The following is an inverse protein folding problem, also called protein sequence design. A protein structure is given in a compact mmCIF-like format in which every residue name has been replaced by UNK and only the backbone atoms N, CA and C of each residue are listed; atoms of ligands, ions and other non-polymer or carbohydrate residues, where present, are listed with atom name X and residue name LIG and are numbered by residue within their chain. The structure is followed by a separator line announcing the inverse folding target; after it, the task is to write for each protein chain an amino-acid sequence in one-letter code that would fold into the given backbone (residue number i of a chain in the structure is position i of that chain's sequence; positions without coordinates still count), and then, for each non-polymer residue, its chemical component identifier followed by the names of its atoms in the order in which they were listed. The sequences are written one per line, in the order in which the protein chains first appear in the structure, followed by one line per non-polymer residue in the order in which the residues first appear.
data_IF_326899472616
#
_entry.id   IF_326899472616
#
_cell.length_a   1.000
_cell.length_b   1.000
_cell.length_c   1.000
_cell.angle_alpha   90.00
_cell.angle_beta   90.00
_cell.angle_gamma   90.00
#
_symmetry.space_group_name_H-M   'P 1'
#
loop_
_entity.id
_entity.type
_entity.pdbx_description
1 polymer ?
#
# COMPACT_ATOMS: atom_id res chain seq x y z
N UNK A 1 8.03 -5.37 -15.05
CA UNK A 1 8.70 -6.42 -13.95
C UNK A 1 9.22 -5.24 -12.42
N UNK A 2 8.97 -6.31 -11.81
CA UNK A 2 10.22 -5.08 -10.57
C UNK A 2 10.88 -5.87 -10.03
N UNK A 3 12.61 -5.40 -10.13
CA UNK A 3 13.25 -5.77 -9.82
C UNK A 3 14.03 -4.99 -8.33
N UNK A 4 13.09 -4.53 -7.91
CA UNK A 4 13.25 -4.10 -6.26
C UNK A 4 12.60 -5.03 -5.60
N UNK A 5 13.76 -5.74 -4.36
CA UNK A 5 12.98 -6.14 -3.16
C UNK A 5 12.29 -5.77 -2.34
N UNK A 6 11.75 -5.98 -1.39
CA UNK A 6 10.94 -5.11 0.09
C UNK A 6 11.19 -4.61 0.55
N UNK A 7 12.67 -5.09 0.63
CA UNK A 7 13.90 -4.47 1.33
C UNK A 7 13.88 -3.15 0.91
N UNK A 8 14.55 -3.19 -0.35
CA UNK A 8 15.12 -2.12 -1.47
C UNK A 8 13.76 -0.69 -1.45
N UNK A 9 12.69 -1.42 -1.92
CA UNK A 9 11.26 -0.53 -1.77
C UNK A 9 11.30 0.34 -0.29
N UNK A 10 11.06 -0.80 0.33
CA UNK A 10 11.18 0.08 1.94
C UNK A 10 12.26 1.13 2.14
N UNK A 11 13.55 1.19 2.18
CA UNK A 11 14.75 1.63 2.16
C UNK A 11 14.24 2.84 1.35
N UNK A 12 14.29 2.48 0.23
CA UNK A 12 13.77 3.57 -0.66
C UNK A 12 12.57 4.87 -0.57
N UNK A 13 11.94 4.33 0.22
CA UNK A 13 10.67 4.60 0.54
C UNK A 13 10.62 5.08 1.97
N UNK A 14 11.54 5.37 2.64
CA UNK A 14 11.91 5.80 3.78
C UNK A 14 13.19 7.02 3.81
N UNK A 15 13.54 6.59 3.03
CA UNK A 15 14.73 7.90 2.03
C UNK A 15 14.13 8.50 1.70
N UNK A 16 13.18 8.61 0.68
CA UNK A 16 12.23 9.54 -0.22
C UNK A 16 11.25 10.51 1.16
N UNK A 17 10.74 10.11 1.92
CA UNK A 17 9.97 10.29 3.30
C UNK A 17 10.70 11.33 4.21
N UNK A 18 12.64 11.43 4.08
CA UNK A 18 13.02 12.12 5.39
C UNK A 18 13.49 13.16 3.98
N UNK A 19 13.64 12.99 3.01
CA UNK A 19 14.36 13.80 1.98
C UNK A 19 12.84 15.21 2.07
N UNK A 20 11.83 14.54 1.71
CA UNK A 20 10.98 15.37 1.92
C UNK A 20 10.34 16.15 2.82
N UNK A 21 10.70 15.10 4.02
CA UNK A 21 9.71 15.55 5.65
C UNK A 21 10.56 16.34 6.48
N UNK A 22 11.97 16.42 5.66
CA UNK A 22 12.86 17.11 6.09
C UNK A 22 13.08 17.98 7.19
N UNK A 23 12.09 18.67 6.57
CA UNK A 23 11.45 19.93 7.89
C UNK A 23 10.62 19.47 8.69
N UNK A 24 9.96 18.62 8.60
CA UNK A 24 8.95 18.14 9.57
C UNK A 24 10.02 16.86 10.74
N UNK A 25 10.74 16.94 10.29
CA UNK A 25 11.20 16.29 11.44
C UNK A 25 10.22 15.61 11.95
N UNK A 26 9.81 14.96 12.37
CA UNK A 26 9.75 14.43 12.71
C UNK A 26 8.94 13.25 13.05
N UNK A 27 8.74 12.81 12.73
CA UNK A 27 8.42 12.28 13.02
C UNK A 27 7.21 12.00 13.13
N UNK A 28 6.13 11.77 14.13
CA UNK A 28 5.24 10.75 14.44
C UNK A 28 4.35 10.57 13.02
N UNK A 29 3.99 11.61 12.41
CA UNK A 29 3.15 11.65 11.19
C UNK A 29 3.63 10.82 10.28
N UNK A 30 5.42 11.06 9.92
CA UNK A 30 6.23 10.33 9.06
C UNK A 30 6.37 8.56 9.49
N UNK A 31 6.24 8.35 10.23
CA UNK A 31 5.99 7.32 10.59
C UNK A 31 4.61 6.74 10.31
N UNK A 32 4.04 7.19 10.83
CA UNK A 32 2.15 7.40 10.85
C UNK A 32 1.72 6.80 9.01
N UNK A 33 2.63 7.70 7.89
CA UNK A 33 2.02 7.38 6.96
C UNK A 33 2.90 6.07 6.12
N UNK A 34 4.21 6.13 6.77
CA UNK A 34 4.67 4.93 6.38
C UNK A 34 4.14 3.23 7.15
N UNK A 35 4.06 3.62 8.06
CA UNK A 35 3.01 2.27 9.03
C UNK A 35 1.90 2.25 8.02
N UNK A 36 1.53 3.16 7.74
CA UNK A 36 0.01 2.96 6.77
C UNK A 36 0.26 2.76 5.12
N UNK A 37 1.40 2.85 4.55
CA UNK A 37 1.84 2.63 3.48
C UNK A 37 1.54 1.26 3.21
N UNK A 38 2.78 0.66 4.16
CA UNK A 38 3.01 -0.82 4.13
C UNK A 38 2.34 -1.61 5.14
N UNK A 39 0.93 -0.77 5.63
CA UNK A 39 -0.31 -2.05 5.71
C UNK A 39 -1.15 -2.23 4.63
N UNK A 40 -1.41 -0.96 3.81
CA UNK A 40 -2.37 -1.15 2.72
C UNK A 40 -1.23 -2.25 1.55
N UNK A 41 0.36 -2.04 1.27
CA UNK A 41 0.98 -2.81 0.55
C UNK A 41 0.53 -3.96 0.88
N UNK A 42 0.69 -4.42 2.04
CA UNK A 42 1.08 -5.57 2.49
C UNK A 42 -0.52 -6.63 2.22
N UNK A 43 -1.40 -5.71 2.36
CA UNK A 43 -3.07 -6.07 2.69
C UNK A 43 -3.69 -6.41 1.16
N UNK A 44 -2.49 -5.69 -0.01
CA UNK A 44 -2.93 -5.63 -1.09
C UNK A 44 -2.85 -6.80 -1.77
N UNK A 45 -1.45 -7.22 -1.89
CA UNK A 45 -0.73 -8.36 -2.12
C UNK A 45 -1.05 -9.72 -1.54
N UNK A 46 -1.69 -9.51 0.03
CA UNK A 46 -2.40 -10.69 0.54
C UNK A 46 -3.49 -11.83 -0.22
N UNK A 47 -4.40 -9.97 -0.33
CA UNK A 47 -5.53 -10.34 -1.25
C UNK A 47 -5.40 -10.74 -2.40
N UNK A 48 -4.73 -10.42 -3.41
CA UNK A 48 -3.88 -10.85 -4.20
C UNK A 48 -3.92 -12.24 -4.56
N UNK A 49 -3.08 -12.42 -3.61
CA UNK A 49 -2.76 -14.22 -3.79
C UNK A 49 -3.97 -14.97 -3.46
N UNK A 50 -4.30 -14.38 -2.31
CA UNK A 50 -5.78 -15.24 -1.95
C UNK A 50 -6.74 -15.94 -3.22
N UNK A 51 -6.46 -14.53 -3.71
CA UNK A 51 -7.79 -14.88 -5.21
C UNK A 51 -6.93 -15.12 -6.68
N UNK A 52 -5.53 -15.74 -6.38
CA UNK A 52 -4.85 -16.03 -7.35
C UNK A 52 -4.64 -14.76 -8.50
N UNK A 53 -4.49 -14.38 -8.49
CA UNK A 53 -3.88 -12.71 -8.87
C UNK A 53 -2.84 -13.20 -9.60
N UNK A 54 -1.92 -12.83 -10.88
CA UNK A 54 -1.15 -13.19 -11.32
C UNK A 54 -0.28 -11.36 -10.63
N UNK A 55 1.08 -11.19 -10.70
CA UNK A 55 1.87 -10.62 -10.50
C UNK A 55 1.58 -9.67 -8.99
N UNK A 56 1.50 -9.99 -7.92
CA UNK A 56 1.27 -10.28 -6.38
C UNK A 56 2.19 -8.54 -6.59
N UNK A 57 3.43 -8.58 -6.31
CA UNK A 57 4.31 -7.58 -6.30
C UNK A 57 3.72 -6.30 -6.78
N UNK A 58 3.06 -6.38 -7.99
CA UNK A 58 2.60 -4.87 -8.42
C UNK A 58 1.53 -4.71 -7.59
N UNK A 59 0.40 -5.71 -7.01
CA UNK A 59 -0.73 -5.54 -5.68
C UNK A 59 -0.07 -4.80 -4.85
N UNK A 60 1.49 -5.38 -4.20
CA UNK A 60 2.17 -4.85 -2.86
C UNK A 60 2.48 -2.46 -3.48
N UNK A 61 2.61 -2.91 -4.86
CA UNK A 61 3.01 -1.54 -5.15
C UNK A 61 1.99 -0.94 -5.13
N UNK A 62 1.02 -0.97 -5.42
CA UNK A 62 -0.24 0.27 -5.40
C UNK A 62 -0.74 0.69 -4.51
N UNK A 63 -0.65 -0.47 -3.32
CA UNK A 63 -0.99 -0.09 -1.78
C UNK A 63 -0.05 0.71 -1.36
N UNK A 64 1.33 0.72 -1.42
CA UNK A 64 2.51 1.33 -1.14
C UNK A 64 2.81 2.80 -1.82
N UNK A 65 1.83 3.30 -2.52
CA UNK A 65 2.72 4.49 -3.22
C UNK A 65 1.41 5.04 -3.29
N UNK A 66 0.15 4.44 -2.66
CA UNK A 66 -1.42 4.80 -2.58
C UNK A 66 -1.27 6.18 -1.77
N UNK A 67 -0.21 6.59 -0.73
CA UNK A 67 -0.63 7.51 0.39
C UNK A 67 0.83 8.24 -0.14
N UNK A 68 1.71 8.14 -1.30
CA UNK A 68 3.09 8.62 -1.31
C UNK A 68 3.50 10.15 -1.02
N UNK A 69 1.81 10.55 -1.89
CA UNK A 69 1.76 12.22 -2.01
C UNK A 69 1.52 12.95 -0.65
N UNK A 70 1.25 11.88 0.35
CA UNK A 70 1.17 12.99 1.27
C UNK A 70 2.47 13.28 2.34
N UNK A 71 3.44 12.74 1.51
CA UNK A 71 4.75 12.61 2.74
C UNK A 71 4.89 13.31 1.62
N UNK A 72 5.08 13.97 0.27
CA UNK A 72 5.74 14.68 -0.69
C UNK A 72 5.89 15.73 -0.84
N UNK A 73 6.18 16.46 -1.72
CA UNK A 73 6.43 17.99 -2.07
C UNK A 73 6.24 18.17 -3.32
N UNK A 74 5.52 17.36 -3.77
CA UNK A 74 6.03 16.83 -5.38
C UNK A 74 4.68 16.17 -6.02
N UNK A 75 4.23 16.64 -7.10
CA UNK A 75 3.19 15.82 -7.35
C UNK A 75 3.30 14.16 -8.08
N UNK A 76 1.99 13.29 -7.17
CA UNK A 76 2.51 12.52 -7.61
C UNK A 76 3.00 11.65 -8.94
N UNK A 77 2.40 12.46 -10.24
CA UNK A 77 2.69 11.86 -11.20
C UNK A 77 4.27 12.18 -11.75
N UNK A 78 5.07 12.90 -11.33
CA UNK A 78 5.87 13.39 -11.93
C UNK A 78 7.11 12.47 -10.66
N UNK A 79 6.60 11.70 -9.67
CA UNK A 79 7.08 10.68 -9.20
C UNK A 79 7.21 9.59 -9.99
N UNK A 80 6.29 9.22 -10.11
CA UNK A 80 6.14 7.70 -10.90
C UNK A 80 6.14 7.55 -12.18
N UNK A 81 6.58 9.14 -12.91
CA UNK A 81 7.17 8.52 -13.71
C UNK A 81 8.61 8.04 -13.98
N UNK A 82 9.23 8.81 -12.65
CA UNK A 82 10.48 7.82 -12.94
C UNK A 82 10.88 6.75 -12.14
N UNK A 83 9.66 6.35 -11.85
CA UNK A 83 9.64 4.66 -11.64
C UNK A 83 9.26 4.05 -12.83
N UNK A 84 10.05 2.37 -12.73
CA UNK A 84 9.72 1.03 -13.85
C UNK A 84 8.58 0.53 -13.32
N UNK A 85 7.13 1.60 -13.84
CA UNK A 85 6.15 1.09 -13.37
C UNK A 85 5.43 0.75 -14.63
N UNK A 86 4.58 -0.29 -14.80
CA UNK A 86 3.54 -0.52 -15.96
C UNK A 86 2.52 0.55 -15.96
N UNK A 87 1.67 0.84 -16.54
CA UNK A 87 0.65 1.61 -16.92
C UNK A 87 -0.10 1.10 -15.80
N UNK A 88 -0.69 0.14 -15.81
CA UNK A 88 -1.79 0.01 -15.28
C UNK A 88 -1.92 0.35 -13.75
N UNK A 89 -0.30 0.20 -13.37
CA UNK A 89 0.18 0.74 -11.80
C UNK A 89 -0.19 2.35 -11.57
N UNK A 90 0.22 2.79 -12.69
CA UNK A 90 0.34 3.93 -12.45
C UNK A 90 -1.05 4.70 -12.30
N UNK A 91 -2.24 4.35 -13.23
CA UNK A 91 -3.21 4.15 -13.76
C UNK A 91 -4.40 4.03 -12.18
N UNK A 92 -4.12 2.80 -11.77
CA UNK A 92 -4.67 2.32 -10.48
C UNK A 92 -4.34 3.92 -9.04
N UNK A 93 -2.99 4.05 -9.33
CA UNK A 93 -2.62 4.79 -8.31
C UNK A 93 -3.11 6.58 -8.60
N UNK A 94 -3.10 6.84 -10.06
CA UNK A 94 -3.95 7.75 -9.96
C UNK A 94 -4.91 7.81 -10.23
N UNK A 95 -6.10 7.09 -9.75
CA UNK A 95 -6.98 6.77 -9.71
C UNK A 95 -8.16 6.66 -10.79
N UNK A 96 -7.83 5.92 -11.80
CA UNK A 96 -8.39 5.77 -12.86
C UNK A 96 -8.72 3.69 -12.35
N UNK A 97 -10.37 3.66 -12.84
CA UNK A 97 -10.29 1.95 -12.39
C UNK A 97 -9.46 1.02 -13.28
N UNK A 98 -8.80 0.02 -12.28
CA UNK A 98 -8.58 -0.93 -12.81
C UNK A 98 -8.98 -1.81 -12.18
N UNK A 99 -8.53 -3.44 -12.36
CA UNK A 99 -8.89 -4.75 -12.35
C UNK A 99 -7.88 -4.81 -10.92
N UNK A 100 -7.38 -3.80 -10.32
CA UNK A 100 -6.23 -3.68 -9.50
C UNK A 100 -6.62 -2.64 -8.41
N UNK A 101 -8.03 -2.03 -9.00
CA UNK A 101 -8.59 -0.78 -7.90
C UNK A 101 -9.62 -1.98 -6.80
N UNK A 102 -10.45 -2.98 -7.10
CA UNK A 102 -11.12 -3.13 -5.78
C UNK A 102 -10.16 -3.35 -4.38
N UNK A 103 -8.94 -4.11 -5.09
CA UNK A 103 -7.89 -4.90 -4.16
C UNK A 103 -7.55 -3.19 -3.09
N UNK A 104 -7.28 -2.46 -3.88
CA UNK A 104 -6.93 -1.00 -3.36
C UNK A 104 -7.89 -0.48 -2.20
N UNK A 105 -9.04 -0.18 -2.97
CA UNK A 105 -10.07 0.19 -2.08
C UNK A 105 -10.51 -0.82 -1.05
N UNK A 106 -10.31 -2.00 -0.68
CA UNK A 106 -10.38 -2.81 0.48
C UNK A 106 -8.84 -2.20 1.15
N UNK A 107 -7.87 -2.43 0.93
CA UNK A 107 -7.03 -1.91 2.06
C UNK A 107 -7.03 -0.74 2.49
N UNK A 108 -7.58 0.31 1.58
CA UNK A 108 -8.13 1.53 2.26
C UNK A 108 -8.87 1.40 3.29
N UNK A 109 -10.40 0.87 3.09
CA UNK A 109 -10.74 0.77 3.96
C UNK A 109 -10.61 0.26 5.29
N UNK A 110 -9.64 -1.02 5.12
CA UNK A 110 -9.17 -1.81 6.09
C UNK A 110 -7.92 -0.45 6.69
N UNK A 111 -7.88 0.34 6.40
CA UNK A 111 -6.37 0.67 7.01
C UNK A 111 -7.60 2.31 7.42
N UNK A 112 -8.59 2.63 7.75
CA UNK A 112 -8.84 3.72 8.22
C UNK A 112 -10.14 2.75 8.79
N UNK A 113 -10.20 1.59 9.19
CA UNK A 113 -11.44 1.07 10.31
C UNK A 113 -12.73 1.29 9.57
N UNK A 114 -12.77 1.29 8.34
CA UNK A 114 -14.56 1.82 7.55
C UNK A 114 -15.15 0.19 7.84
N UNK A 115 -15.56 -0.24 8.83
CA UNK A 115 -16.07 -1.38 8.68
C UNK A 115 -16.87 -1.85 7.70
N UNK A 116 -18.15 -0.51 7.37
CA UNK A 116 -18.80 -1.13 6.56
C UNK A 116 -18.95 -1.56 5.43
N UNK A 117 -17.63 -0.89 5.15
CA UNK A 117 -17.48 -0.42 3.47
C UNK A 117 -16.36 -1.58 3.21
N UNK A 118 -15.61 -2.09 4.33
CA UNK A 118 -14.85 -3.79 4.62
C UNK A 118 -15.69 -4.51 3.79
N UNK A 119 -16.80 -4.63 4.92
CA UNK A 119 -17.57 -5.94 4.43
C UNK A 119 -18.15 -5.75 2.90
N UNK A 120 -18.75 -4.27 2.29
CA UNK A 120 -19.29 -4.53 0.72
C UNK A 120 -18.11 -4.98 0.20
N UNK A 121 -16.99 -4.39 -0.02
CA UNK A 121 -15.91 -4.42 -0.42
C UNK A 121 -15.22 -5.69 -0.72
N UNK A 122 -15.41 -6.61 0.65
CA UNK A 122 -15.19 -7.96 0.84
C UNK A 122 -16.33 -8.47 0.05
N UNK A 123 -17.65 -8.59 -0.43
CA UNK A 123 -17.75 -9.26 -1.12
C UNK A 123 -18.07 -9.19 -2.25
N UNK A 124 -17.64 -8.03 -2.53
CA UNK A 124 -17.72 -7.77 -4.32
C UNK A 124 -16.57 -8.19 -4.54
N UNK A 125 -15.60 -8.62 -3.86
CA UNK A 125 -14.17 -9.45 -4.22
C UNK A 125 -14.15 -10.98 -3.88
N UNK A 126 -15.88 -11.30 -3.29
CA UNK A 126 -15.78 -12.75 -3.25
C UNK A 126 -14.49 -13.08 -2.30
N UNK A 127 -14.66 -12.32 -0.93
CA UNK A 127 -13.49 -12.53 0.04
C UNK A 127 -14.32 -13.05 1.27
N UNK A 128 -13.96 -13.96 1.98
CA UNK A 128 -14.91 -14.55 3.18
C UNK A 128 -14.40 -13.32 4.19
N UNK A 129 -16.04 -12.80 5.10
CA UNK A 129 -15.09 -11.42 6.22
C UNK A 129 -14.28 -12.31 7.16
N UNK A 130 -14.18 -13.89 7.93
CA UNK A 130 -13.14 -14.52 8.49
C UNK A 130 -11.76 -14.29 7.94
N UNK A 131 -11.70 -14.40 6.95
CA UNK A 131 -10.41 -14.33 6.08
C UNK A 131 -9.65 -12.79 6.22
N UNK A 132 -11.05 -11.59 6.15
CA UNK A 132 -10.42 -10.73 5.70
C UNK A 132 -9.61 -9.71 7.22
N UNK A 133 -10.58 -10.34 7.85
CA UNK A 133 -10.10 -10.26 9.48
C UNK A 133 -9.17 -11.03 10.12
N UNK A 134 -8.74 -12.41 9.27
CA UNK A 134 -7.46 -13.09 9.78
C UNK A 134 -6.21 -12.31 8.89
N UNK A 135 -6.34 -11.92 7.60
CA UNK A 135 -5.32 -11.08 7.30
C UNK A 135 -4.67 -9.66 7.87
N UNK A 136 -6.17 -8.90 8.34
CA UNK A 136 -6.07 -7.76 9.00
C UNK A 136 -4.93 -7.31 10.04
N UNK A 137 -5.07 -8.99 10.86
CA UNK A 137 -4.60 -9.33 12.34
C UNK A 137 -2.88 -9.63 11.67
N UNK A 138 -2.94 -10.47 10.45
CA UNK A 138 -1.45 -10.64 10.12
C UNK A 138 -0.68 -9.84 10.04
N UNK A 139 -1.55 -8.84 9.34
CA UNK A 139 -0.68 -7.80 8.53
C UNK A 139 -0.24 -6.80 9.41
N UNK A 140 -1.30 -6.33 10.78
CA UNK A 140 -1.31 -5.49 11.68
C UNK A 140 0.33 -6.10 12.28
N UNK A 141 0.49 -7.16 12.32
CA UNK A 141 1.34 -7.69 13.24
C UNK A 141 2.55 -7.51 12.52
N UNK A 142 2.88 -8.07 10.80
CA UNK A 142 3.84 -7.49 10.28
C UNK A 142 4.77 -6.61 10.14
N UNK A 143 3.45 -5.13 9.87
CA UNK A 143 3.96 -4.19 9.33
C UNK A 143 4.63 -3.18 11.13
N UNK A 144 3.95 -3.92 12.27
CA UNK A 144 4.59 -3.76 13.63
C UNK A 144 5.77 -3.99 14.31
N UNK A 145 6.28 -5.56 13.43
CA UNK A 145 7.72 -6.18 13.18
C UNK A 145 8.24 -5.42 12.50
N UNK A 146 7.96 -5.37 11.29
CA UNK A 146 8.67 -4.13 10.35
C UNK A 146 9.66 -2.57 11.10
N UNK A 147 8.49 -2.56 11.47
CA UNK A 147 9.36 -1.25 12.25
C UNK A 147 9.87 -1.16 13.60
N UNK A 148 9.84 -2.55 14.20
CA UNK A 148 10.63 -2.72 15.30
C UNK A 148 11.94 -3.38 14.96
N UNK A 149 12.05 -3.92 13.98
CA UNK A 149 13.13 -4.63 13.58
C UNK A 149 14.59 -3.50 13.15
N UNK A 150 14.05 -2.06 13.14
CA UNK A 150 15.17 -1.65 12.98
C UNK A 150 16.04 -1.05 13.61
#
# INVERSE_FOLDING_TARGET
VLLLGLTELRKWMYLLAMKEAKIERENDKTKEVMFSSLFRAKICEKFAKYKFEENHAEYFLIGLFSLIDAILDRPLQKILQQLPFTEEIVETISGTDTRMTPYLNLSIALNKAEWSKVEKLADELNIPYDIVMQYYEEVNEWVNESFNLK
#
